data_IF_243502508451
#
_entry.id   IF_243502508451
#
_cell.length_a   1.000
_cell.length_b   1.000
_cell.length_c   1.000
_cell.angle_alpha   90.00
_cell.angle_beta   90.00
_cell.angle_gamma   90.00
#
_symmetry.space_group_name_H-M   'P 1'
#
loop_
_entity.id
_entity.type
_entity.pdbx_description
1 polymer ?
#
# COMPACT_ATOMS: atom_id res chain seq x y z
N UNK A 1 21.21 7.15 -31.81
CA UNK A 1 20.76 6.07 -31.87
C UNK A 1 19.65 6.10 -30.33
N UNK A 2 18.35 6.15 -30.11
CA UNK A 2 17.78 6.46 -29.17
C UNK A 2 17.18 5.19 -28.67
N UNK A 3 17.27 4.56 -27.61
CA UNK A 3 17.36 3.45 -26.61
C UNK A 3 15.93 3.19 -26.89
N UNK A 4 15.19 2.40 -27.27
CA UNK A 4 13.78 2.04 -27.47
C UNK A 4 13.44 1.62 -26.04
N UNK A 5 13.02 2.42 -25.02
CA UNK A 5 12.63 1.90 -23.86
C UNK A 5 11.60 0.05 -23.99
N UNK A 6 12.84 -1.02 -23.92
CA UNK A 6 11.73 -2.36 -24.12
C UNK A 6 10.25 -2.67 -22.84
N UNK A 7 9.36 -3.06 -23.69
CA UNK A 7 8.26 -2.92 -22.97
C UNK A 7 7.91 -3.67 -21.32
N UNK A 8 7.53 -3.31 -20.91
CA UNK A 8 7.70 -3.41 -19.33
C UNK A 8 7.34 -4.81 -19.20
N UNK A 9 6.34 -5.81 -20.08
CA UNK A 9 6.56 -7.00 -19.42
C UNK A 9 7.80 -7.84 -19.79
N UNK A 10 8.42 -7.20 -20.98
CA UNK A 10 9.71 -7.88 -21.45
C UNK A 10 10.71 -7.73 -20.40
N UNK A 11 10.78 -6.80 -19.16
CA UNK A 11 11.64 -6.51 -18.41
C UNK A 11 11.46 -7.77 -17.09
N UNK A 12 10.32 -8.17 -16.93
CA UNK A 12 10.27 -9.49 -15.95
C UNK A 12 10.65 -10.69 -16.73
N UNK A 13 10.85 -10.69 -17.64
CA UNK A 13 11.50 -12.39 -18.02
C UNK A 13 13.26 -12.00 -18.32
N UNK A 14 13.34 -10.69 -18.29
CA UNK A 14 14.73 -10.63 -18.48
C UNK A 14 15.04 -10.56 -17.12
N UNK A 15 14.25 -10.65 -15.87
CA UNK A 15 15.02 -10.90 -14.10
C UNK A 15 15.85 -12.14 -14.04
N UNK A 16 17.42 -11.68 -13.39
CA UNK A 16 18.30 -12.59 -12.87
C UNK A 16 17.80 -13.24 -11.10
N UNK A 17 17.63 -14.16 -10.74
CA UNK A 17 17.39 -13.98 -9.32
C UNK A 17 19.18 -13.78 -8.88
N UNK A 18 18.96 -13.26 -7.42
CA UNK A 18 20.40 -13.11 -7.08
C UNK A 18 20.23 -14.18 -5.46
N UNK A 19 18.90 -13.52 -4.95
CA UNK A 19 18.45 -14.09 -3.34
C UNK A 19 16.82 -13.28 -3.08
N UNK A 20 16.23 -14.45 -2.23
CA UNK A 20 15.44 -13.89 -1.34
C UNK A 20 15.64 -12.73 -0.31
N UNK A 21 14.75 -11.94 -0.27
CA UNK A 21 15.20 -10.86 0.83
C UNK A 21 14.43 -10.88 2.16
N UNK A 22 12.87 -11.16 1.41
CA UNK A 22 11.94 -11.47 2.72
C UNK A 22 10.62 -11.91 2.29
N UNK A 23 10.04 -12.77 2.98
CA UNK A 23 9.03 -13.43 2.83
C UNK A 23 7.73 -13.68 4.03
N UNK A 24 6.79 -12.82 3.85
CA UNK A 24 6.13 -12.54 5.03
C UNK A 24 4.22 -13.12 3.95
N UNK A 25 3.05 -12.58 4.95
CA UNK A 25 1.84 -12.54 4.46
C UNK A 25 1.28 -13.93 4.86
N UNK A 26 2.01 -14.63 5.84
CA UNK A 26 1.69 -16.27 5.43
C UNK A 26 2.21 -16.80 4.33
N UNK A 27 3.71 -16.63 4.12
CA UNK A 27 4.27 -17.42 3.18
C UNK A 27 3.56 -16.93 1.62
N UNK A 28 2.43 -15.71 1.49
CA UNK A 28 2.16 -15.64 0.20
C UNK A 28 2.80 -14.19 -0.35
N UNK A 29 3.46 -13.75 -0.11
CA UNK A 29 4.30 -12.79 -0.36
C UNK A 29 5.49 -13.38 -0.46
N UNK A 30 6.67 -12.93 -1.63
CA UNK A 30 8.10 -13.00 -1.29
C UNK A 30 8.61 -11.76 -2.33
N UNK A 31 9.55 -11.42 -1.72
CA UNK A 31 10.43 -10.38 -2.17
C UNK A 31 11.98 -10.64 -2.59
N UNK A 32 12.19 -10.77 -4.00
CA UNK A 32 13.55 -11.12 -4.54
C UNK A 32 14.27 -9.77 -5.07
N UNK A 33 15.34 -9.72 -4.66
CA UNK A 33 16.72 -9.71 -5.00
C UNK A 33 17.20 -10.18 -6.53
N UNK A 34 17.49 -8.97 -7.59
CA UNK A 34 18.37 -9.86 -8.60
C UNK A 34 18.45 -8.52 -9.51
N UNK A 35 19.03 -8.68 -11.09
CA UNK A 35 19.11 -7.45 -11.51
C UNK A 35 18.89 -8.19 -12.73
N UNK A 36 18.52 -6.80 -13.84
CA UNK A 36 18.23 -6.79 -15.13
C UNK A 36 18.84 -6.07 -16.19
N UNK A 37 19.52 -6.40 -17.02
CA UNK A 37 20.67 -6.00 -17.90
C UNK A 37 21.87 -4.89 -17.16
N UNK A 38 22.49 -6.32 -15.81
CA UNK A 38 23.35 -5.65 -15.27
C UNK A 38 22.87 -4.69 -13.89
N UNK A 39 21.42 -3.70 -13.96
CA UNK A 39 21.09 -3.20 -13.13
C UNK A 39 20.07 -3.80 -11.87
N UNK A 40 20.61 -3.66 -10.92
CA UNK A 40 19.82 -3.96 -9.74
C UNK A 40 18.42 -3.56 -9.48
N UNK A 41 17.68 -4.90 -9.22
CA UNK A 41 16.46 -4.33 -9.40
C UNK A 41 15.29 -5.64 -8.38
N UNK A 42 14.14 -5.25 -7.66
CA UNK A 42 13.26 -5.49 -6.43
C UNK A 42 11.92 -6.50 -7.35
N UNK A 43 11.90 -7.78 -7.81
CA UNK A 43 10.92 -8.22 -7.98
C UNK A 43 9.74 -8.83 -6.89
N UNK A 44 8.54 -8.31 -6.57
CA UNK A 44 7.90 -9.04 -5.34
C UNK A 44 6.58 -9.45 -6.15
N UNK A 45 6.26 -10.33 -5.41
CA UNK A 45 5.43 -12.09 -5.86
C UNK A 45 4.40 -11.84 -4.78
N UNK A 46 3.54 -11.49 -4.98
CA UNK A 46 1.90 -11.70 -4.65
C UNK A 46 0.79 -12.73 -4.91
N UNK A 47 0.12 -13.75 -3.65
CA UNK A 47 -0.54 -14.30 -4.40
C UNK A 47 -1.41 -13.61 -4.67
N UNK A 48 -2.17 -13.29 -5.80
CA UNK A 48 -3.97 -12.73 -5.85
C UNK A 48 -4.79 -13.22 -5.24
N UNK A 49 -5.44 -12.59 -4.55
CA UNK A 49 -6.86 -13.10 -4.48
C UNK A 49 -7.94 -13.86 -5.42
N UNK A 50 -8.41 -14.42 -4.76
CA UNK A 50 -9.34 -15.52 -5.56
C UNK A 50 -10.63 -14.49 -6.85
N UNK A 51 -10.89 -14.59 -7.40
CA UNK A 51 -11.80 -13.75 -8.05
C UNK A 51 -13.13 -14.59 -7.56
N UNK A 52 -14.38 -13.54 -7.39
CA UNK A 52 -15.57 -13.46 -6.77
C UNK A 52 -16.46 -14.28 -7.67
N UNK A 53 -15.95 -14.48 -8.81
CA UNK A 53 -17.14 -14.40 -9.84
C UNK A 53 -17.51 -15.38 -9.86
N UNK A 54 -19.10 -15.72 -10.02
CA UNK A 54 -19.33 -17.35 -10.12
C UNK A 54 -18.64 -17.78 -11.30
N UNK A 55 -18.80 -17.19 -12.20
CA UNK A 55 -18.21 -18.43 -13.29
C UNK A 55 -16.22 -18.65 -12.95
N UNK A 56 -15.98 -18.08 -12.59
CA UNK A 56 -14.21 -18.77 -11.97
C UNK A 56 -14.45 -19.73 -10.92
N UNK A 57 -15.28 -19.28 -10.06
CA UNK A 57 -15.45 -20.51 -8.87
C UNK A 57 -15.99 -21.38 -9.22
N UNK A 58 -17.14 -21.26 -10.09
CA UNK A 58 -17.27 -23.07 -10.55
C UNK A 58 -16.76 -23.69 -11.41
N UNK A 59 -15.80 -23.02 -11.97
CA UNK A 59 -14.64 -23.57 -13.21
C UNK A 59 -13.43 -24.24 -12.56
N UNK A 60 -13.54 -23.59 -11.50
CA UNK A 60 -11.93 -23.49 -10.98
C UNK A 60 -11.51 -25.47 -10.76
N UNK A 61 -12.64 -26.13 -10.18
CA UNK A 61 -12.43 -27.62 -9.62
C UNK A 61 -11.83 -28.77 -10.69
N UNK A 62 -12.52 -27.64 -11.83
CA UNK A 62 -12.13 -28.58 -13.02
C UNK A 62 -11.16 -28.37 -14.05
N UNK A 63 -10.90 -26.76 -14.03
CA UNK A 63 -9.85 -26.55 -14.72
C UNK A 63 -8.46 -26.38 -14.01
N UNK A 64 -8.39 -27.32 -12.73
CA UNK A 64 -6.70 -27.41 -12.48
C UNK A 64 -6.17 -28.35 -13.62
N UNK A 65 -4.50 -28.14 -13.01
CA UNK A 65 -3.76 -28.83 -13.88
C UNK A 65 -3.26 -29.95 -13.15
N UNK A 66 -3.17 -29.47 -11.84
CA UNK A 66 -2.69 -30.96 -11.06
C UNK A 66 -3.08 -31.08 -9.77
N UNK A 67 -3.28 -32.05 -9.53
CA UNK A 67 -4.22 -32.24 -7.84
C UNK A 67 -3.84 -33.00 -7.26
N UNK A 68 -2.89 -32.74 -5.92
CA UNK A 68 -2.17 -33.69 -5.47
C UNK A 68 -3.00 -33.96 -4.19
N UNK A 69 -3.25 -35.27 -3.62
CA UNK A 69 -3.78 -35.48 -2.26
C UNK A 69 -2.91 -35.61 -0.76
N UNK A 70 -2.90 -34.75 0.14
CA UNK A 70 -2.00 -34.75 1.17
C UNK A 70 -2.76 -35.33 2.16
N UNK A 71 -4.08 -35.56 2.51
CA UNK A 71 -4.48 -36.61 3.36
C UNK A 71 -5.93 -36.48 3.49
N UNK A 72 -6.49 -37.39 3.95
CA UNK A 72 -7.99 -37.52 4.80
C UNK A 72 -8.34 -38.21 6.24
N UNK A 73 -9.57 -37.43 6.44
CA UNK A 73 -10.30 -37.54 7.50
C UNK A 73 -11.40 -37.96 7.85
N UNK A 74 -11.78 -39.08 7.65
CA UNK A 74 -13.53 -38.73 7.76
C UNK A 74 -14.18 -38.38 6.53
N UNK A 75 -14.81 -36.93 6.77
CA UNK A 75 -14.92 -36.21 5.72
C UNK A 75 -14.77 -35.28 5.09
N UNK A 76 -13.50 -34.75 5.67
CA UNK A 76 -12.36 -33.77 5.41
C UNK A 76 -11.05 -34.12 4.58
N UNK A 77 -10.75 -33.81 3.19
CA UNK A 77 -9.88 -33.79 2.37
C UNK A 77 -8.99 -32.56 2.35
N UNK A 78 -7.70 -32.58 1.71
CA UNK A 78 -6.59 -31.56 2.02
C UNK A 78 -5.96 -31.77 0.98
N UNK A 79 -5.69 -30.56 -0.04
CA UNK A 79 -4.78 -30.76 -1.40
C UNK A 79 -3.70 -30.11 -1.41
N UNK A 80 -2.83 -30.16 -2.39
CA UNK A 80 -2.29 -29.05 -3.06
C UNK A 80 -2.93 -28.65 -4.47
N UNK A 81 -2.97 -27.77 -5.37
CA UNK A 81 -2.99 -28.22 -6.31
C UNK A 81 -2.52 -27.17 -7.43
N UNK A 82 -2.28 -26.88 -8.84
CA UNK A 82 -2.00 -25.78 -9.71
C UNK A 82 -2.81 -25.88 -10.31
N UNK A 83 -2.91 -24.15 -10.53
CA UNK A 83 -4.42 -23.78 -11.28
C UNK A 83 -3.71 -23.63 -13.04
N UNK A 84 -5.15 -24.25 -13.43
CA UNK A 84 -5.04 -24.38 -15.42
C UNK A 84 -4.79 -23.27 -16.14
N UNK A 85 -4.85 -23.53 -17.10
CA UNK A 85 -4.89 -22.45 -17.87
C UNK A 85 -6.42 -21.14 -17.95
N UNK A 86 -6.55 -20.25 -17.72
CA UNK A 86 -7.60 -19.31 -17.31
C UNK A 86 -8.42 -19.36 -18.56
N UNK A 87 -9.93 -19.91 -18.75
CA UNK A 87 -10.55 -19.39 -19.67
C UNK A 87 -10.91 -17.63 -19.47
N UNK A 88 -10.66 -17.30 -18.57
CA UNK A 88 -10.52 -15.79 -19.01
C UNK A 88 -9.58 -15.16 -19.15
N UNK A 89 -9.85 -13.77 -19.89
CA UNK A 89 -8.66 -12.97 -20.43
C UNK A 89 -7.93 -12.44 -19.45
N UNK A 90 -8.25 -12.14 -18.15
CA UNK A 90 -7.54 -11.51 -16.93
C UNK A 90 -6.68 -12.68 -16.60
N UNK A 91 -5.06 -12.20 -15.64
CA UNK A 91 -4.50 -13.16 -15.22
C UNK A 91 -4.95 -13.01 -13.94
N UNK A 92 -5.61 -14.29 -12.92
CA UNK A 92 -5.89 -14.43 -11.41
C UNK A 92 -4.76 -14.88 -10.56
N UNK A 93 -3.87 -15.46 -10.47
CA UNK A 93 -2.61 -15.86 -9.53
C UNK A 93 -2.00 -15.30 -9.30
N UNK A 94 -1.08 -14.30 -9.52
CA UNK A 94 -0.12 -13.41 -9.09
C UNK A 94 -0.13 -12.16 -9.92
N UNK A 95 0.14 -11.23 -8.36
CA UNK A 95 0.28 -9.50 -8.45
C UNK A 95 1.86 -9.77 -8.49
N UNK A 96 2.43 -8.81 -9.32
CA UNK A 96 3.86 -8.75 -9.53
C UNK A 96 4.12 -7.17 -9.49
N UNK A 97 5.05 -6.80 -8.49
CA UNK A 97 5.54 -5.53 -8.75
C UNK A 97 6.98 -5.97 -8.85
N UNK A 98 7.35 -4.81 -9.91
CA UNK A 98 8.67 -4.39 -10.29
C UNK A 98 9.66 -3.40 -9.88
N UNK A 99 10.69 -3.17 -9.13
CA UNK A 99 11.35 -2.12 -8.80
C UNK A 99 12.48 -2.06 -9.84
N UNK A 100 12.60 -1.11 -10.91
CA UNK A 100 14.20 -1.17 -11.45
C UNK A 100 14.41 0.01 -12.08
N UNK A 101 15.27 0.73 -12.21
CA UNK A 101 16.52 0.15 -10.93
C UNK A 101 16.20 0.41 -9.71
N UNK A 102 16.35 -0.60 -9.07
CA UNK A 102 16.24 -0.47 -7.69
C UNK A 102 17.56 -0.02 -6.87
N UNK A 103 17.27 0.62 -5.52
CA UNK A 103 18.04 1.33 -4.70
C UNK A 103 18.85 0.68 -3.33
N UNK A 104 19.81 0.92 -3.04
CA UNK A 104 20.02 0.32 -1.60
C UNK A 104 18.93 0.68 -0.39
N UNK A 105 18.22 1.86 -0.45
CA UNK A 105 17.34 2.34 0.20
C UNK A 105 15.91 1.28 0.25
N UNK A 106 15.61 0.78 -1.51
CA UNK A 106 14.35 -0.29 -1.14
C UNK A 106 15.07 -1.38 -1.13
N UNK A 107 16.21 -2.55 -1.49
CA UNK A 107 16.77 -3.35 -0.56
C UNK A 107 16.27 -3.19 0.95
N UNK A 108 16.74 -2.38 1.78
CA UNK A 108 17.12 -2.47 2.69
C UNK A 108 15.04 -2.28 3.22
N UNK A 109 14.50 -1.44 2.62
CA UNK A 109 12.75 -1.48 2.89
C UNK A 109 12.55 -2.70 2.77
N UNK A 110 12.83 -3.75 2.03
CA UNK A 110 12.14 -5.11 1.74
C UNK A 110 12.55 -6.08 2.06
N UNK A 111 13.75 -5.92 3.13
CA UNK A 111 14.37 -7.02 3.38
C UNK A 111 13.78 -7.21 4.76
N UNK A 112 13.84 -8.49 5.22
CA UNK A 112 13.42 -9.19 6.43
C UNK A 112 14.26 -8.27 7.24
N UNK A 113 13.36 -7.39 8.65
CA UNK A 113 13.99 -6.47 9.11
C UNK A 113 13.29 -7.50 10.82
N UNK A 114 14.08 -7.93 11.73
CA UNK A 114 13.79 -7.98 13.11
C UNK A 114 12.90 -7.15 13.89
N UNK A 115 11.77 -7.55 14.48
CA UNK A 115 10.74 -6.73 15.28
C UNK A 115 10.97 -6.73 16.78
N UNK A 116 10.72 -4.89 17.17
CA UNK A 116 11.17 -5.14 18.67
C UNK A 116 9.84 -4.88 19.12
N UNK A 117 9.10 -4.93 20.63
CA UNK A 117 8.76 -4.21 21.00
C UNK A 117 9.25 -3.28 21.87
N UNK A 118 8.65 -1.74 22.05
CA UNK A 118 9.73 -0.77 22.73
C UNK A 118 8.59 -0.25 23.77
N UNK A 119 8.89 0.67 24.98
CA UNK A 119 8.12 1.44 25.68
C UNK A 119 8.60 3.05 25.25
N UNK A 120 7.73 3.60 25.06
CA UNK A 120 7.98 4.66 24.59
C UNK A 120 7.28 5.67 25.56
N UNK A 121 8.37 5.86 26.98
CA UNK A 121 7.34 7.02 27.60
C UNK A 121 7.83 8.63 27.40
N UNK A 122 7.02 9.25 28.25
CA UNK A 122 6.83 10.92 27.68
C UNK A 122 8.05 11.33 27.97
N UNK A 123 9.06 11.04 28.28
CA UNK A 123 10.34 11.83 28.37
C UNK A 123 11.29 10.96 27.21
N UNK A 124 11.01 10.05 26.52
CA UNK A 124 11.55 9.08 25.33
C UNK A 124 10.98 10.04 24.29
N UNK A 125 9.54 10.48 24.19
CA UNK A 125 9.18 10.90 23.15
C UNK A 125 9.63 12.50 23.09
N UNK A 126 9.73 13.16 23.97
CA UNK A 126 9.97 14.49 24.01
C UNK A 126 11.37 14.78 23.49
N UNK A 127 12.27 13.94 24.12
CA UNK A 127 13.73 14.35 24.37
C UNK A 127 14.70 13.65 22.65
N UNK A 128 13.45 12.38 22.42
CA UNK A 128 14.18 11.66 21.53
C UNK A 128 13.49 11.63 19.69
N UNK A 129 11.96 11.19 20.02
CA UNK A 129 10.96 10.96 19.28
C UNK A 129 11.04 12.04 18.43
N UNK A 130 10.06 13.21 19.26
CA UNK A 130 9.88 14.58 19.03
C UNK A 130 11.03 15.10 18.02
N UNK A 131 12.00 15.38 18.46
CA UNK A 131 13.05 16.09 17.39
C UNK A 131 13.27 15.35 16.30
N UNK A 132 13.39 13.79 16.44
CA UNK A 132 13.53 13.25 15.07
C UNK A 132 12.42 13.59 14.47
N UNK A 133 10.91 13.36 14.97
CA UNK A 133 9.69 13.98 13.53
C UNK A 133 10.12 15.29 12.95
N UNK A 134 10.73 15.94 13.80
CA UNK A 134 10.82 17.23 13.45
C UNK A 134 12.08 17.14 12.19
N UNK A 135 13.04 16.42 12.45
CA UNK A 135 14.26 16.55 11.71
C UNK A 135 13.85 16.32 10.19
N UNK A 136 13.00 15.33 10.09
CA UNK A 136 12.30 14.37 8.92
C UNK A 136 11.59 15.58 8.55
N UNK A 137 10.47 16.25 9.23
CA UNK A 137 9.36 17.60 8.85
C UNK A 137 10.39 18.16 7.79
N UNK A 138 11.29 18.77 8.43
CA UNK A 138 12.56 20.11 7.84
C UNK A 138 12.98 19.42 6.78
N UNK A 139 13.36 18.44 6.76
CA UNK A 139 14.16 17.46 5.15
C UNK A 139 13.26 17.16 4.19
N UNK A 140 11.87 17.80 4.47
CA UNK A 140 10.90 17.67 3.34
C UNK A 140 10.21 16.39 3.07
N UNK A 141 10.10 15.55 3.60
CA UNK A 141 9.86 13.60 3.79
C UNK A 141 8.13 14.10 3.57
N UNK A 142 7.48 14.91 3.75
CA UNK A 142 6.38 15.13 3.70
C UNK A 142 6.12 16.02 2.46
N UNK A 143 6.18 16.54 1.75
CA UNK A 143 6.29 16.94 0.38
C UNK A 143 5.54 16.63 -0.78
N UNK A 144 5.58 14.71 -0.60
CA UNK A 144 4.25 14.65 -1.52
C UNK A 144 2.98 14.55 -1.05
N UNK A 145 2.89 14.44 0.40
CA UNK A 145 1.69 14.37 1.19
C UNK A 145 0.73 16.12 0.79
N UNK A 146 1.87 17.25 0.87
CA UNK A 146 1.32 18.13 0.72
C UNK A 146 0.77 18.54 -0.74
N UNK A 147 1.67 17.95 -1.64
CA UNK A 147 1.53 18.08 -3.19
C UNK A 147 0.07 17.35 -3.61
N UNK A 148 -0.32 16.44 -2.36
CA UNK A 148 -1.71 15.84 -2.69
C UNK A 148 -2.61 17.01 -2.25
N UNK A 149 -2.70 17.11 -1.10
CA UNK A 149 -3.78 18.57 -0.15
C UNK A 149 -3.56 19.02 -1.27
N UNK A 150 -2.44 20.25 -1.68
CA UNK A 150 -2.56 21.16 -2.52
C UNK A 150 -3.28 20.36 -4.06
N UNK A 151 -3.07 19.50 -4.83
CA UNK A 151 -4.01 19.27 -6.02
C UNK A 151 -2.70 19.52 -7.04
N UNK A 152 -1.30 19.03 -6.06
CA UNK A 152 -0.37 19.25 -7.45
C UNK A 152 -0.07 18.26 -7.73
N UNK A 153 -0.60 16.65 -7.12
CA UNK A 153 -0.37 14.98 -7.61
C UNK A 153 -1.50 14.73 -6.94
N UNK A 154 -1.25 13.64 -8.06
CA UNK A 154 -2.74 12.39 -7.64
C UNK A 154 -4.19 12.68 -7.92
N UNK A 155 -4.34 14.09 -8.34
CA UNK A 155 -4.98 14.36 -8.33
C UNK A 155 -6.84 13.33 -8.89
N UNK A 156 -6.81 13.12 -10.18
CA UNK A 156 -7.44 12.12 -10.21
C UNK A 156 -7.96 10.60 -9.85
N UNK A 157 -6.48 10.42 -8.76
CA UNK A 157 -6.96 9.06 -7.82
C UNK A 157 -7.55 9.65 -6.60
N UNK A 158 -8.07 11.05 -6.46
CA UNK A 158 -8.71 11.44 -5.15
C UNK A 158 -10.33 10.77 -5.58
N UNK A 159 -10.47 10.39 -4.33
CA UNK A 159 -12.37 9.88 -4.31
C UNK A 159 -13.17 10.85 -4.09
N UNK A 160 -12.47 11.54 -2.45
CA UNK A 160 -13.43 12.53 -2.27
C UNK A 160 -12.38 13.71 -1.77
N UNK A 161 -12.86 14.70 -1.86
CA UNK A 161 -12.02 16.06 -1.63
C UNK A 161 -13.20 17.21 -0.85
N UNK A 162 -12.89 17.70 0.27
CA UNK A 162 -13.49 19.10 0.38
C UNK A 162 -12.82 20.19 -0.54
N UNK A 163 -13.70 21.35 -0.98
CA UNK A 163 -12.70 22.53 -1.67
C UNK A 163 -11.87 23.05 -0.61
N UNK A 164 -10.26 23.19 -1.09
CA UNK A 164 -9.24 23.50 -0.64
C UNK A 164 -9.52 24.62 0.41
N UNK A 165 -9.18 24.88 1.54
CA UNK A 165 -8.89 25.93 2.49
C UNK A 165 -10.55 26.60 2.74
N UNK A 166 -11.80 25.68 2.80
CA UNK A 166 -12.83 26.26 2.49
C UNK A 166 -13.31 25.96 4.75
N UNK A 167 -12.99 24.81 4.49
CA UNK A 167 -13.65 23.64 5.69
C UNK A 167 -12.10 24.25 6.79
N UNK A 168 -11.60 25.19 6.87
CA UNK A 168 -10.95 25.51 7.93
C UNK A 168 -9.66 24.46 8.37
N UNK A 169 -10.09 24.13 9.70
CA UNK A 169 -9.09 22.64 10.31
C UNK A 169 -10.04 21.56 10.10
N UNK A 170 -11.06 21.95 9.37
CA UNK A 170 -11.99 20.26 9.14
C UNK A 170 -11.91 20.06 7.94
N UNK A 171 -10.45 20.40 6.55
CA UNK A 171 -10.45 19.96 5.27
C UNK A 171 -10.31 18.99 5.03
N UNK A 172 -10.48 17.81 4.37
CA UNK A 172 -9.32 16.74 4.32
C UNK A 172 -9.98 16.25 2.86
N UNK A 173 -9.24 15.19 2.06
CA UNK A 173 -8.89 14.38 0.78
C UNK A 173 -9.45 12.67 1.12
N UNK A 174 -9.69 12.11 0.79
CA UNK A 174 -9.76 10.36 0.76
C UNK A 174 -9.01 9.90 -0.59
N UNK A 175 -8.37 9.06 -0.76
CA UNK A 175 -7.60 8.51 -1.81
C UNK A 175 -7.06 6.99 -1.27
N UNK A 176 -6.99 6.26 -2.48
CA UNK A 176 -6.88 4.75 -2.41
C UNK A 176 -5.87 4.73 -1.56
N UNK A 177 -5.53 3.43 -1.25
CA UNK A 177 -4.08 2.91 -0.46
C UNK A 177 -3.90 2.25 -1.80
N UNK A 178 -2.36 2.44 -1.75
CA UNK A 178 -1.15 1.36 -2.56
C UNK A 178 -1.63 0.11 -3.02
N UNK A 179 -2.04 -0.80 -1.63
CA UNK A 179 -1.90 -2.08 -2.10
C UNK A 179 -3.71 -2.33 -2.10
N UNK A 180 -4.50 -1.57 -2.19
CA UNK A 180 -5.75 -2.18 -2.87
C UNK A 180 -6.01 -1.70 -4.37
N UNK A 181 -7.00 -2.86 -4.73
CA UNK A 181 -6.66 -2.75 -6.19
C UNK A 181 -8.02 -2.23 -6.69
N UNK A 182 -8.72 -1.44 -5.95
CA UNK A 182 -9.66 0.05 -6.32
C UNK A 182 -10.65 -0.89 -6.81
N UNK A 183 -11.07 -2.46 -6.85
CA UNK A 183 -12.32 -3.02 -7.11
C UNK A 183 -12.60 -4.08 -6.31
N UNK A 184 -11.99 -4.58 -5.33
CA UNK A 184 -12.37 -5.51 -4.31
C UNK A 184 -13.00 -4.71 -3.08
N UNK A 185 -14.24 -4.41 -3.00
CA UNK A 185 -14.77 -4.09 -1.73
C UNK A 185 -14.72 -4.65 -0.81
N UNK A 186 -14.80 -5.91 -0.46
CA UNK A 186 -13.83 -6.83 0.76
C UNK A 186 -12.29 -6.22 1.28
N UNK A 187 -11.69 -5.94 0.25
CA UNK A 187 -10.81 -5.08 0.59
C UNK A 187 -10.18 -4.03 0.31
N UNK A 188 -11.06 -3.20 0.67
CA UNK A 188 -11.39 -1.48 0.90
C UNK A 188 -10.12 -0.94 1.50
N UNK A 189 -9.76 0.18 1.45
CA UNK A 189 -8.15 0.41 2.28
C UNK A 189 -8.05 1.71 1.61
N UNK A 190 -8.67 3.06 2.71
CA UNK A 190 -8.55 4.16 2.14
C UNK A 190 -7.44 5.04 3.30
N UNK A 191 -6.58 6.04 2.58
CA UNK A 191 -6.16 7.02 3.37
C UNK A 191 -6.88 8.37 3.24
N UNK A 192 -7.29 8.47 4.73
CA UNK A 192 -7.86 9.89 4.70
C UNK A 192 -6.58 11.08 4.87
N UNK A 193 -6.61 11.59 4.41
CA UNK A 193 -5.77 12.83 4.81
C UNK A 193 -6.43 14.28 4.84
N UNK A 194 -5.43 14.95 6.43
CA UNK A 194 -6.69 15.84 6.93
C UNK A 194 -5.48 17.09 6.59
N UNK A 195 -6.54 18.36 6.02
CA UNK A 195 -5.44 19.34 5.36
C UNK A 195 -4.99 20.25 6.42
N UNK A 196 -5.56 20.19 7.67
CA UNK A 196 -4.58 21.14 8.98
C UNK A 196 -3.27 20.30 9.01
N UNK A 197 -1.70 21.09 9.45
CA UNK A 197 -0.64 20.40 9.22
C UNK A 197 0.30 20.32 10.89
N UNK A 198 -0.87 21.03 11.91
CA UNK A 198 -0.42 21.03 12.85
C UNK A 198 -0.43 19.77 13.49
N UNK A 199 -1.24 18.61 13.31
CA UNK A 199 -1.25 17.24 14.49
C UNK A 199 -0.18 16.35 13.62
N UNK A 200 0.82 16.09 14.27
CA UNK A 200 2.34 15.28 13.18
C UNK A 200 1.52 13.81 14.12
N UNK A 201 0.92 13.24 14.66
CA UNK A 201 0.45 12.17 15.29
C UNK A 201 -0.50 11.92 16.63
N UNK A 202 -1.14 10.77 17.23
CA UNK A 202 -1.72 10.40 18.15
C UNK A 202 -1.42 11.53 19.20
N UNK A 203 0.16 11.80 19.29
CA UNK A 203 0.95 12.46 20.68
C UNK A 203 0.35 14.37 20.36
N UNK A 204 -0.21 14.69 19.52
CA UNK A 204 -0.30 16.16 19.29
C UNK A 204 -1.70 16.45 19.95
N UNK A 205 -2.85 14.81 19.99
CA UNK A 205 -3.99 15.14 20.43
C UNK A 205 -4.10 15.59 22.63
N UNK A 206 -5.00 16.35 21.98
CA UNK A 206 -5.67 17.13 23.59
C UNK A 206 -6.62 17.04 23.76
N UNK A 207 -7.43 17.16 24.62
CA UNK A 207 -9.03 17.34 24.92
C UNK A 207 -9.84 17.80 23.79
N UNK A 208 -9.28 19.36 23.93
CA UNK A 208 -9.46 20.51 22.93
C UNK A 208 -10.02 19.90 22.15
N UNK A 209 -9.55 18.54 20.77
CA UNK A 209 -9.55 17.98 19.78
C UNK A 209 -10.80 17.14 19.82
N UNK A 210 -11.86 16.74 20.70
CA UNK A 210 -12.28 15.77 20.77
C UNK A 210 -13.54 16.13 19.92
N UNK A 211 -13.94 17.38 20.01
CA UNK A 211 -14.96 18.04 19.03
C UNK A 211 -14.95 17.82 17.70
N UNK A 212 -13.00 17.88 17.36
CA UNK A 212 -12.82 17.84 15.95
C UNK A 212 -12.78 16.23 15.68
N UNK A 213 -12.33 15.48 16.67
CA UNK A 213 -12.21 14.02 16.18
C UNK A 213 -13.49 13.27 16.08
N UNK A 214 -14.91 13.93 16.67
CA UNK A 214 -15.83 13.17 16.72
C UNK A 214 -16.21 13.55 14.80
N UNK A 215 -16.25 15.06 14.82
CA UNK A 215 -16.61 15.47 13.28
C UNK A 215 -15.99 15.20 12.51
N UNK A 216 -14.88 15.01 12.41
CA UNK A 216 -13.94 14.36 11.01
C UNK A 216 -14.20 12.44 11.10
N UNK A 217 -14.44 11.92 12.37
CA UNK A 217 -14.82 10.55 12.18
C UNK A 217 -16.53 10.54 11.35
N UNK A 218 -16.95 11.39 11.34
CA UNK A 218 -18.51 11.30 10.62
C UNK A 218 -18.25 11.59 9.46
N UNK A 219 -17.35 13.00 9.60
CA UNK A 219 -16.88 13.63 7.52
C UNK A 219 -16.57 12.47 7.02
N UNK A 220 -15.75 11.65 7.69
CA UNK A 220 -14.81 10.51 6.77
C UNK A 220 -15.88 9.14 6.34
N UNK A 221 -16.79 9.10 7.62
CA UNK A 221 -17.82 7.97 7.12
C UNK A 221 -18.39 8.83 6.48
N UNK A 222 -19.29 9.35 5.96
CA UNK A 222 -20.38 10.15 4.88
C UNK A 222 -19.62 10.04 3.73
N UNK A 223 -18.37 10.38 3.66
CA UNK A 223 -17.79 10.94 2.52
C UNK A 223 -17.42 9.07 1.87
N UNK A 224 -17.26 8.61 2.52
CA UNK A 224 -16.88 6.72 2.59
C UNK A 224 -18.27 6.25 1.49
N UNK A 225 -19.15 6.34 2.26
CA UNK A 225 -20.44 5.51 2.49
C UNK A 225 -21.06 6.43 1.26
N UNK A 226 -20.68 7.39 0.68
CA UNK A 226 -21.89 8.30 -1.08
C UNK A 226 -20.54 7.51 -1.76
N UNK A 227 -19.25 7.61 -1.57
CA UNK A 227 -18.49 7.12 -2.88
C UNK A 227 -18.71 5.72 -3.23
N UNK A 228 -18.79 5.07 -2.54
CA UNK A 228 -19.26 3.29 -2.76
C UNK A 228 -20.74 3.21 -2.29
N UNK A 229 -21.57 2.70 -3.47
CA UNK A 229 -22.87 2.28 -3.47
C UNK A 229 -22.89 1.07 -2.57
N UNK A 230 -23.89 0.61 -1.92
CA UNK A 230 -24.07 -0.78 -1.14
C UNK A 230 -22.90 -0.65 0.16
N UNK A 231 -22.23 -0.04 0.52
CA UNK A 231 -21.46 -0.05 1.34
C UNK A 231 -22.40 1.03 3.13
N UNK A 232 -22.03 -0.18 4.25
CA UNK A 232 -23.07 0.58 5.19
C UNK A 232 -21.89 1.14 6.43
N UNK A 233 -22.56 2.18 6.98
CA UNK A 233 -21.28 2.83 7.89
C UNK A 233 -20.67 1.83 8.82
N UNK A 234 -21.44 0.55 9.43
CA UNK A 234 -21.12 -0.12 10.73
C UNK A 234 -19.92 -1.17 9.62
N UNK A 235 -19.80 -1.31 8.11
CA UNK A 235 -19.00 -1.98 7.69
C UNK A 235 -17.53 -1.51 7.56
N UNK A 236 -17.10 -0.33 8.50
CA UNK A 236 -16.20 0.93 8.21
C UNK A 236 -15.67 0.37 9.63
N UNK A 237 -13.88 0.09 9.40
CA UNK A 237 -13.19 0.49 10.54
C UNK A 237 -12.40 1.69 10.91
N UNK A 238 -12.25 3.10 11.46
CA UNK A 238 -10.96 3.94 11.22
C UNK A 238 -10.11 3.80 12.30
N UNK A 239 -8.93 3.58 11.73
CA UNK A 239 -7.46 3.39 12.34
C UNK A 239 -6.55 4.32 12.13
N UNK A 240 -5.75 4.84 13.48
CA UNK A 240 -4.67 5.61 12.99
C UNK A 240 -3.51 4.70 13.36
N UNK A 241 -2.02 5.18 12.69
CA UNK A 241 -0.92 4.62 12.76
C UNK A 241 -0.09 4.77 13.68
N UNK A 242 0.01 5.12 14.81
CA UNK A 242 1.03 5.46 15.62
C UNK A 242 2.36 4.71 15.47
N UNK A 243 3.35 5.01 14.35
CA UNK A 243 4.34 4.72 13.65
C UNK A 243 5.74 5.37 15.12
N UNK A 244 6.07 3.71 16.06
CA UNK A 244 7.04 4.50 16.87
C UNK A 244 8.31 4.36 15.81
N UNK A 245 9.36 5.89 15.62
CA UNK A 245 10.40 5.88 14.78
C UNK A 245 11.18 5.14 13.80
N UNK A 246 10.80 3.72 14.15
CA UNK A 246 11.06 2.55 12.95
C UNK A 246 10.18 2.60 11.49
N UNK A 247 9.03 2.63 11.49
CA UNK A 247 8.20 2.67 10.53
C UNK A 247 7.81 3.88 9.68
N UNK A 248 8.65 4.77 9.80
CA UNK A 248 8.36 6.01 9.13
C UNK A 248 8.66 6.13 7.64
N UNK A 249 9.75 5.40 7.61
CA UNK A 249 10.21 4.70 5.93
C UNK A 249 8.99 3.74 5.80
N UNK A 250 8.17 3.15 6.14
CA UNK A 250 7.37 1.97 5.84
C UNK A 250 5.77 2.56 4.89
N UNK A 251 5.44 3.86 5.52
CA UNK A 251 4.00 3.84 5.27
C UNK A 251 4.52 5.04 3.89
N UNK A 252 5.29 5.45 3.76
CA UNK A 252 5.73 6.45 2.71
C UNK A 252 6.08 5.68 1.29
N UNK A 253 5.49 5.82 0.43
CA UNK A 253 5.63 5.59 -0.78
C UNK A 253 6.40 6.59 -1.67
N UNK A 254 7.44 6.58 -1.56
CA UNK A 254 8.26 7.81 -1.88
C UNK A 254 8.20 8.04 -3.03
N UNK A 255 7.04 8.51 -4.31
CA UNK A 255 7.06 8.93 -5.73
C UNK A 255 8.13 8.74 -6.37
N UNK A 256 8.53 8.49 -7.02
CA UNK A 256 9.33 8.84 -8.20
C UNK A 256 9.11 9.40 -9.05
N UNK A 257 9.53 10.55 -8.98
CA UNK A 257 9.44 12.06 -9.50
C UNK A 257 9.76 12.04 -11.05
N UNK A 258 9.20 12.03 -12.23
CA UNK A 258 9.51 12.13 -13.50
C UNK A 258 10.04 13.99 -13.49
N UNK A 259 11.35 14.12 -13.22
CA UNK A 259 11.97 14.87 -13.75
C UNK A 259 11.69 14.89 -15.16
N UNK A 260 10.68 16.42 -15.36
CA UNK A 260 10.30 16.85 -16.37
C UNK A 260 11.89 17.71 -17.16
N UNK A 261 12.43 17.34 -18.35
CA UNK A 261 13.39 18.11 -18.98
C UNK A 261 12.79 19.23 -19.90
N UNK A 262 13.08 20.30 -19.19
CA UNK A 262 12.67 21.56 -19.57
C UNK A 262 13.62 21.68 -20.38
N UNK A 263 13.76 22.15 -22.17
CA UNK A 263 14.58 22.12 -23.16
C UNK A 263 14.64 23.79 -23.01
N UNK A 264 15.63 24.11 -22.90
CA UNK A 264 16.09 25.03 -23.67
C UNK A 264 16.92 25.46 -24.92
#
# INVERSE_FOLDING_TARGET
>A
MSEEASPPTSLIRDFKFDRLLNQDQAGRRSVLCGHINSKPCLLILERAPFPTSSTYLSSLPTALQSLENLGANDIYFWYLANNGPSQTTEPTDLKINLIYPCTEQHIKKYSKQGVRVVTETPQIYNEKIRPYMQAKRDGGRLNWVFNIIEGKTEVEDVIYRTPQGRDGDEGFLLLPDLNWDRKTMEGLHLLGLVERRDIWSLRDLKKKHIKWLRDMRQKFLEATVKSYEGLEEDQLKFNWKSNRAGEYNRAIGEHGGRRGDGDG
#
